data_IF_271415176702
#
_entry.id   IF_271415176702
#
_cell.length_a   1.000
_cell.length_b   1.000
_cell.length_c   1.000
_cell.angle_alpha   90.00
_cell.angle_beta   90.00
_cell.angle_gamma   90.00
#
_symmetry.space_group_name_H-M   'P 1'
#
loop_
_entity.id
_entity.type
_entity.pdbx_description
1 polymer ?
#
# COMPACT_ATOMS: atom_id res chain seq x y z
N UNK A 1 -9.38 2.91 100.65
CA UNK A 1 -8.50 3.29 100.06
C UNK A 1 -8.44 2.53 98.19
N UNK A 2 -9.19 1.50 98.67
CA UNK A 2 -9.22 0.46 97.26
C UNK A 2 -10.28 0.79 96.19
N UNK A 3 -11.42 2.09 96.50
CA UNK A 3 -11.98 2.55 95.45
C UNK A 3 -11.94 3.37 94.65
N UNK A 4 -10.92 4.21 95.25
CA UNK A 4 -10.84 5.15 94.11
C UNK A 4 -9.12 4.45 93.28
N UNK A 5 -8.29 3.44 93.62
CA UNK A 5 -7.79 3.19 92.62
C UNK A 5 -8.12 2.23 91.79
N UNK A 6 -9.32 1.90 91.81
CA UNK A 6 -10.25 1.05 90.58
C UNK A 6 -11.04 2.09 90.07
N UNK A 7 -11.70 2.80 90.77
CA UNK A 7 -12.21 4.20 89.84
C UNK A 7 -11.08 4.61 88.39
N UNK A 8 -9.88 4.79 88.89
CA UNK A 8 -8.74 5.58 88.04
C UNK A 8 -7.87 4.68 87.36
N UNK A 9 -7.98 3.09 87.54
CA UNK A 9 -7.75 2.37 86.57
C UNK A 9 -8.64 2.45 85.33
N UNK A 10 -10.17 2.73 85.35
CA UNK A 10 -10.87 2.44 84.54
C UNK A 10 -11.32 3.67 83.92
N UNK A 11 -10.77 4.75 84.22
CA UNK A 11 -10.64 5.94 83.67
C UNK A 11 -9.40 6.25 83.07
N UNK A 12 -8.57 5.61 83.27
CA UNK A 12 -7.00 5.45 82.70
C UNK A 12 -7.57 4.75 81.56
N UNK A 13 -8.29 3.77 81.21
CA UNK A 13 -8.43 2.69 80.37
C UNK A 13 -9.41 3.46 79.48
N UNK A 14 -10.15 3.98 79.87
CA UNK A 14 -11.33 4.62 78.57
C UNK A 14 -10.07 5.83 78.44
N UNK A 15 -9.81 6.67 78.90
CA UNK A 15 -8.60 7.43 78.06
C UNK A 15 -7.41 7.19 77.00
N UNK A 16 -7.11 5.82 77.69
CA UNK A 16 -6.09 5.03 76.76
C UNK A 16 -6.73 4.92 75.50
N UNK A 17 -8.05 4.24 75.51
CA UNK A 17 -8.73 3.73 74.04
C UNK A 17 -9.49 4.56 73.57
N UNK A 18 -9.75 5.80 74.37
CA UNK A 18 -10.09 6.76 73.93
C UNK A 18 -8.39 7.36 72.52
N UNK A 19 -7.84 7.52 72.87
CA UNK A 19 -6.72 7.79 72.39
C UNK A 19 -6.20 7.16 71.04
N UNK A 20 -6.25 5.43 71.26
CA UNK A 20 -6.17 4.61 70.58
C UNK A 20 -7.18 5.19 69.20
N UNK A 21 -8.39 4.51 69.68
CA UNK A 21 -9.16 4.95 68.55
C UNK A 21 -9.22 6.45 67.94
N UNK A 22 -8.92 7.52 68.35
CA UNK A 22 -8.63 8.84 68.01
C UNK A 22 -7.78 8.37 67.03
N UNK A 23 -6.72 8.02 67.03
CA UNK A 23 -5.25 7.65 65.92
C UNK A 23 -5.53 6.95 65.37
N UNK A 24 -6.26 5.92 65.24
CA UNK A 24 -6.74 5.28 64.34
C UNK A 24 -7.57 5.57 63.58
N UNK A 25 -8.06 6.31 63.75
CA UNK A 25 -9.73 7.14 62.79
C UNK A 25 -8.90 8.38 62.26
N UNK A 26 -7.71 9.19 62.60
CA UNK A 26 -7.00 9.75 62.26
C UNK A 26 -6.07 9.72 61.22
N UNK A 27 -5.46 7.70 61.07
CA UNK A 27 -4.56 7.82 60.27
C UNK A 27 -5.38 6.86 59.12
N UNK A 28 -6.20 5.97 59.59
CA UNK A 28 -7.56 5.72 58.76
C UNK A 28 -7.87 6.68 57.42
N UNK A 29 -8.56 7.88 57.80
CA UNK A 29 -8.65 8.93 57.01
C UNK A 29 -7.46 9.75 56.50
N UNK A 30 -6.26 9.91 57.13
CA UNK A 30 -5.11 10.47 55.81
C UNK A 30 -4.74 8.94 54.93
N UNK A 31 -4.90 7.79 55.35
CA UNK A 31 -4.69 6.75 54.28
C UNK A 31 -5.59 6.66 53.26
N UNK A 32 -6.83 7.14 53.37
CA UNK A 32 -7.69 7.56 52.17
C UNK A 32 -7.58 8.12 51.46
N UNK A 33 -7.05 9.68 52.06
CA UNK A 33 -7.19 10.61 51.13
C UNK A 33 -5.48 10.63 50.50
N UNK A 34 -4.80 10.20 51.00
CA UNK A 34 -3.55 9.59 50.02
C UNK A 34 -4.09 8.54 48.73
N UNK A 35 -4.56 7.69 49.09
CA UNK A 35 -4.94 6.37 48.12
C UNK A 35 -5.58 7.67 47.29
N UNK A 36 -7.03 8.03 47.73
CA UNK A 36 -7.68 8.73 46.65
C UNK A 36 -6.53 9.62 45.53
N UNK A 37 -5.99 10.71 46.54
CA UNK A 37 -4.66 11.71 45.65
C UNK A 37 -4.03 10.39 44.70
N UNK A 38 -3.50 9.45 45.06
CA UNK A 38 -2.73 8.75 44.31
C UNK A 38 -3.77 8.09 42.87
N UNK A 39 -4.71 7.77 43.33
CA UNK A 39 -5.59 6.97 42.23
C UNK A 39 -6.32 8.36 41.25
N UNK A 40 -6.00 9.31 41.59
CA UNK A 40 -6.30 10.81 40.78
C UNK A 40 -5.47 10.72 40.26
N UNK A 41 -4.18 11.04 40.65
CA UNK A 41 -2.57 11.34 39.65
C UNK A 41 -2.68 9.94 38.47
N UNK A 42 -3.11 8.66 39.43
CA UNK A 42 -2.44 7.31 38.23
C UNK A 42 -3.78 7.86 37.08
N UNK A 43 -4.74 7.89 37.00
CA UNK A 43 -5.63 8.49 36.16
C UNK A 43 -5.31 9.41 35.15
N UNK A 44 -4.69 10.66 35.98
CA UNK A 44 -4.34 11.84 34.84
C UNK A 44 -3.08 11.51 34.26
N UNK A 45 -2.30 10.36 34.82
CA UNK A 45 -0.87 9.78 33.74
C UNK A 45 -1.34 8.95 32.72
N UNK A 46 -2.53 7.76 33.07
CA UNK A 46 -2.97 6.88 31.94
C UNK A 46 -3.31 8.08 30.73
N UNK A 47 -4.13 9.22 31.20
CA UNK A 47 -5.33 10.12 30.21
C UNK A 47 -3.91 10.37 29.27
N UNK A 48 -3.03 11.91 29.75
CA UNK A 48 -1.86 11.56 29.37
C UNK A 48 -1.57 10.90 28.41
N UNK A 49 -0.69 9.90 29.01
CA UNK A 49 -0.26 8.53 28.23
C UNK A 49 -0.72 8.33 26.76
N UNK A 50 -2.21 8.39 27.07
CA UNK A 50 -3.07 7.70 25.94
C UNK A 50 -3.19 8.59 25.16
N UNK A 51 -2.82 10.06 25.19
CA UNK A 51 -3.42 10.90 24.37
C UNK A 51 -1.87 11.28 23.94
N UNK A 52 -0.35 11.17 24.22
CA UNK A 52 0.23 11.14 24.15
C UNK A 52 1.45 9.65 22.48
N UNK A 53 0.10 8.67 23.18
CA UNK A 53 0.25 7.43 22.47
C UNK A 53 -0.38 7.84 21.21
N UNK A 54 -1.38 8.58 21.24
CA UNK A 54 -2.72 8.86 19.73
C UNK A 54 -1.91 9.73 18.91
N UNK A 55 -0.64 10.67 19.19
CA UNK A 55 0.16 11.81 19.10
C UNK A 55 0.94 11.02 18.28
N UNK A 56 1.56 10.27 18.76
CA UNK A 56 2.91 9.55 18.48
C UNK A 56 2.61 8.62 16.99
N UNK A 57 1.74 8.00 17.18
CA UNK A 57 0.53 6.93 16.37
C UNK A 57 0.37 7.84 15.01
N UNK A 58 0.25 9.33 14.81
CA UNK A 58 -0.85 9.87 14.31
C UNK A 58 0.90 10.30 13.50
N UNK A 59 1.74 10.85 14.09
CA UNK A 59 3.01 11.15 13.77
C UNK A 59 3.55 10.02 12.72
N UNK A 60 3.85 9.26 13.21
CA UNK A 60 4.02 8.04 12.52
C UNK A 60 3.69 7.87 11.18
N UNK A 61 2.71 7.79 11.43
CA UNK A 61 1.50 7.46 10.24
C UNK A 61 1.81 8.50 9.25
N UNK A 62 1.79 9.71 9.46
CA UNK A 62 2.27 11.22 8.48
C UNK A 62 3.88 11.12 8.13
N UNK A 63 4.28 10.68 9.15
CA UNK A 63 5.86 10.83 8.70
C UNK A 63 5.99 9.51 7.31
N UNK A 64 5.87 8.21 7.71
CA UNK A 64 5.49 6.68 6.68
C UNK A 64 4.95 7.75 5.30
N UNK A 65 3.90 8.00 5.36
CA UNK A 65 3.20 8.92 4.20
C UNK A 65 4.05 9.78 3.38
N UNK A 66 5.02 10.39 3.69
CA UNK A 66 5.67 11.62 3.27
C UNK A 66 7.04 10.78 2.62
N UNK A 67 7.84 9.73 3.68
CA UNK A 67 8.84 8.98 2.99
C UNK A 67 8.21 8.09 2.03
N UNK A 68 7.16 7.43 1.95
CA UNK A 68 6.70 6.61 0.95
C UNK A 68 6.32 7.99 -0.48
N UNK A 69 5.99 8.59 -0.29
CA UNK A 69 5.66 9.98 -1.30
C UNK A 69 6.93 9.80 -1.77
N UNK A 70 7.98 10.64 -1.31
CA UNK A 70 9.28 10.61 -1.16
C UNK A 70 10.04 9.65 -2.37
N UNK A 71 9.48 8.52 -1.75
CA UNK A 71 10.46 7.24 -2.52
C UNK A 71 9.53 6.85 -3.86
N UNK A 72 8.30 7.27 -4.14
CA UNK A 72 7.99 7.31 -4.99
C UNK A 72 8.11 7.99 -6.31
N UNK A 73 8.42 9.46 -5.93
CA UNK A 73 9.34 10.77 -6.55
C UNK A 73 10.49 10.36 -6.94
N UNK A 74 11.21 9.68 -6.38
CA UNK A 74 12.67 9.18 -6.52
C UNK A 74 12.79 7.40 -7.81
N UNK A 75 11.79 7.24 -7.56
CA UNK A 75 11.60 5.76 -8.59
C UNK A 75 11.16 6.19 -10.25
N UNK A 76 9.96 7.21 -9.41
CA UNK A 76 9.43 7.52 -10.97
C UNK A 76 10.71 9.02 -11.64
N UNK A 77 11.68 9.66 -10.71
CA UNK A 77 12.86 10.25 -11.41
C UNK A 77 13.55 9.30 -12.14
N UNK A 78 14.08 8.42 -11.69
CA UNK A 78 14.54 7.44 -12.03
C UNK A 78 14.62 6.76 -13.46
N UNK A 79 13.42 6.26 -13.40
CA UNK A 79 12.52 5.71 -14.25
C UNK A 79 12.27 7.01 -15.29
N UNK A 80 11.65 7.93 -15.03
CA UNK A 80 11.36 8.95 -16.10
C UNK A 80 12.59 9.40 -16.96
N UNK A 81 13.91 9.76 -16.25
CA UNK A 81 15.06 10.21 -16.53
C UNK A 81 15.91 9.05 -17.43
N UNK A 82 15.83 8.37 -16.99
CA UNK A 82 16.48 7.03 -17.96
C UNK A 82 15.72 6.90 -19.25
N UNK A 83 14.55 7.40 -19.64
CA UNK A 83 13.49 7.08 -20.81
C UNK A 83 14.16 8.34 -21.07
N UNK A 84 14.20 9.55 -20.64
CA UNK A 84 14.08 10.94 -21.15
C UNK A 84 16.02 10.62 -21.75
N UNK A 85 16.79 9.97 -20.93
CA UNK A 85 18.17 10.19 -21.55
C UNK A 85 18.11 8.97 -22.59
N UNK A 86 17.42 7.92 -22.83
CA UNK A 86 17.23 6.72 -23.55
C UNK A 86 16.77 7.88 -24.89
N UNK A 87 15.94 8.61 -25.18
CA UNK A 87 15.24 9.24 -26.16
C UNK A 87 16.17 10.15 -26.91
N UNK A 88 16.58 11.23 -25.89
CA UNK A 88 18.06 12.15 -26.64
C UNK A 88 19.19 11.53 -27.18
N UNK A 89 19.95 10.24 -26.28
CA UNK A 89 20.67 9.52 -27.18
C UNK A 89 19.78 8.99 -28.21
N UNK A 90 18.99 8.45 -28.77
CA UNK A 90 18.62 8.06 -29.80
C UNK A 90 18.76 9.31 -30.96
N UNK A 91 17.89 10.13 -30.31
CA UNK A 91 18.24 11.34 -31.26
C UNK A 91 19.79 11.67 -31.53
N UNK A 92 20.51 12.02 -30.45
CA UNK A 92 22.02 12.03 -31.26
C UNK A 92 22.59 11.25 -32.25
N UNK A 93 22.11 10.09 -31.97
CA UNK A 93 22.83 8.91 -32.96
C UNK A 93 22.17 9.16 -34.33
N UNK A 94 21.24 9.81 -34.37
CA UNK A 94 20.31 9.65 -35.79
C UNK A 94 20.16 8.39 -36.29
N UNK A 95 19.90 7.37 -35.37
CA UNK A 95 19.26 6.13 -35.48
C UNK A 95 17.76 5.76 -35.40
N UNK A 96 17.34 6.68 -34.85
CA UNK A 96 15.93 6.81 -34.43
C UNK A 96 14.71 8.05 -35.13
N UNK A 97 13.80 7.48 -35.88
CA UNK A 97 12.95 8.46 -36.50
C UNK A 97 12.55 9.69 -35.49
N UNK A 98 12.01 10.61 -36.09
CA UNK A 98 11.19 11.64 -34.97
C UNK A 98 10.04 10.86 -34.24
N UNK A 99 9.35 10.16 -34.86
CA UNK A 99 8.01 9.29 -34.65
C UNK A 99 8.82 8.42 -33.70
N UNK A 100 9.68 7.70 -33.41
CA UNK A 100 10.10 6.83 -32.69
C UNK A 100 10.36 7.32 -30.85
N UNK A 101 10.91 8.58 -31.46
CA UNK A 101 11.36 9.15 -29.85
C UNK A 101 10.43 9.52 -29.37
N UNK A 102 9.10 10.57 -30.16
CA UNK A 102 7.84 11.08 -29.60
C UNK A 102 7.18 9.79 -29.02
N UNK A 103 7.13 8.76 -29.59
CA UNK A 103 6.43 7.45 -28.85
C UNK A 103 7.08 7.70 -27.31
N UNK A 104 8.23 6.94 -27.28
CA UNK A 104 9.23 7.00 -26.09
C UNK A 104 8.86 8.15 -25.09
N UNK A 105 9.08 9.33 -25.57
CA UNK A 105 8.38 10.43 -24.55
C UNK A 105 7.17 10.36 -24.16
N UNK A 106 6.07 10.01 -24.88
CA UNK A 106 4.09 9.81 -25.26
C UNK A 106 4.68 8.64 -23.70
N UNK A 107 5.09 7.26 -23.62
CA UNK A 107 5.08 6.33 -22.85
C UNK A 107 5.69 6.87 -21.77
N UNK A 108 6.82 7.38 -21.48
CA UNK A 108 6.98 8.08 -20.62
C UNK A 108 6.39 9.04 -19.00
N UNK A 109 5.77 9.98 -20.57
CA UNK A 109 5.03 10.75 -19.71
C UNK A 109 3.40 9.60 -18.93
N UNK A 110 3.38 9.04 -19.61
CA UNK A 110 1.62 8.14 -19.11
C UNK A 110 2.16 7.21 -18.16
N UNK A 111 3.55 6.59 -18.08
CA UNK A 111 3.94 6.16 -16.93
C UNK A 111 4.21 7.18 -15.93
N UNK A 112 4.51 8.01 -15.78
CA UNK A 112 4.70 8.91 -14.95
C UNK A 112 3.49 9.33 -14.25
N UNK A 113 2.46 9.54 -15.27
CA UNK A 113 1.02 9.66 -14.90
C UNK A 113 -0.29 8.74 -13.96
N UNK A 114 0.50 7.88 -14.84
CA UNK A 114 -0.17 6.17 -14.00
C UNK A 114 0.77 6.37 -12.52
N UNK A 115 1.92 6.57 -12.43
CA UNK A 115 2.57 6.50 -10.92
C UNK A 115 2.14 7.21 -9.93
N UNK A 116 1.26 8.55 -10.59
CA UNK A 116 0.66 9.99 -9.42
C UNK A 116 -0.37 9.01 -9.18
N UNK A 117 -1.00 8.49 -10.02
CA UNK A 117 -2.38 7.82 -9.56
C UNK A 117 -2.15 7.03 -8.75
N UNK A 118 -1.51 6.05 -8.96
CA UNK A 118 -1.60 4.77 -8.34
C UNK A 118 -0.93 5.28 -6.31
N UNK A 119 -0.57 6.34 -6.39
CA UNK A 119 -0.56 6.75 -5.31
C UNK A 119 -2.04 7.40 -4.79
N UNK A 120 -3.09 7.26 -5.22
CA UNK A 120 -3.85 7.35 -4.43
C UNK A 120 -4.87 6.42 -4.66
N UNK A 121 -4.63 5.41 -5.12
CA UNK A 121 -5.49 4.10 -5.21
C UNK A 121 -5.39 3.10 -4.31
N UNK A 122 -6.58 2.79 -3.32
CA UNK A 122 -7.19 1.77 -2.09
C UNK A 122 -5.87 0.48 -2.64
N UNK A 123 -5.21 0.17 -1.25
CA UNK A 123 -4.44 -0.55 -1.87
C UNK A 123 -5.44 -2.15 -1.54
N UNK A 124 -4.84 -3.11 -2.36
CA UNK A 124 -5.75 -4.16 -3.21
C UNK A 124 -6.53 -3.90 -3.72
N UNK A 125 -7.17 -3.20 -4.03
CA UNK A 125 -8.39 -2.06 -5.25
C UNK A 125 -8.01 -2.85 -6.34
N UNK A 126 -8.07 -4.03 -7.09
CA UNK A 126 -7.48 -4.42 -8.57
C UNK A 126 -8.57 -3.61 -9.51
N UNK A 127 -9.79 -4.04 -9.41
CA UNK A 127 -11.13 -3.06 -9.50
C UNK A 127 -10.66 -1.66 -10.41
N UNK A 128 -10.16 -1.06 -9.50
CA UNK A 128 -9.80 0.66 -9.60
C UNK A 128 -8.96 0.44 -10.34
N UNK A 129 -7.58 0.03 -9.73
CA UNK A 129 -6.49 0.08 -10.93
C UNK A 129 -6.62 -0.27 -12.46
N UNK A 130 -7.26 -1.35 -12.79
CA UNK A 130 -7.72 -2.35 -13.77
C UNK A 130 -8.91 -0.06 -14.53
N UNK A 131 -9.70 0.21 -14.31
CA UNK A 131 -10.25 1.03 -14.65
C UNK A 131 -9.38 2.58 -14.54
N UNK A 132 -8.67 2.78 -13.72
CA UNK A 132 -7.30 3.63 -14.07
C UNK A 132 -6.72 3.66 -15.57
N UNK A 133 -6.12 2.23 -15.59
CA UNK A 133 -6.02 1.78 -16.38
C UNK A 133 -6.27 2.16 -17.71
N UNK A 134 -7.84 1.69 -17.76
CA UNK A 134 -8.50 2.13 -18.94
C UNK A 134 -8.78 2.90 -19.50
N UNK A 135 -9.44 4.00 -18.36
CA UNK A 135 -9.55 5.08 -18.90
C UNK A 135 -7.80 6.28 -19.21
N UNK A 136 -7.13 5.75 -19.27
CA UNK A 136 -5.98 6.51 -19.69
C UNK A 136 -5.06 5.93 -21.08
N UNK A 137 -5.54 4.28 -21.33
CA UNK A 137 -5.24 4.05 -22.49
C UNK A 137 -6.31 3.90 -23.62
N UNK A 138 -7.38 3.69 -23.21
CA UNK A 138 -8.68 3.59 -24.24
C UNK A 138 -8.28 4.42 -25.58
N UNK A 139 -8.19 5.71 -25.25
CA UNK A 139 -8.05 6.54 -25.93
C UNK A 139 -6.94 6.11 -27.12
N UNK A 140 -5.74 5.21 -26.69
CA UNK A 140 -4.44 5.26 -27.24
C UNK A 140 -4.67 4.21 -28.02
N UNK A 141 -5.66 3.35 -27.30
CA UNK A 141 -5.85 2.04 -28.57
C UNK A 141 -6.81 2.31 -29.69
N UNK A 142 -7.78 3.26 -29.34
CA UNK A 142 -8.90 3.55 -30.46
C UNK A 142 -8.01 4.43 -31.45
N UNK A 143 -6.96 5.27 -31.14
CA UNK A 143 -5.94 6.23 -32.03
C UNK A 143 -5.27 5.38 -32.94
N UNK A 144 -4.82 4.01 -32.37
CA UNK A 144 -4.02 2.96 -32.96
C UNK A 144 -5.11 1.51 -34.04
N UNK A 145 -6.57 1.91 -33.85
CA UNK A 145 -7.01 1.53 -34.68
C UNK A 145 -7.50 -0.20 -33.60
N UNK A 146 -7.47 -0.49 -32.65
CA UNK A 146 -7.28 -1.47 -31.60
C UNK A 146 -8.51 -1.80 -31.09
N UNK A 147 -9.34 -2.35 -31.25
CA UNK A 147 -10.79 -3.03 -30.20
C UNK A 147 -10.25 -3.32 -28.92
N UNK A 148 -10.70 -2.45 -27.42
CA UNK A 148 -10.52 -2.91 -26.39
C UNK A 148 -11.51 -3.34 -25.90
N UNK A 149 -11.86 -4.66 -25.93
CA UNK A 149 -12.81 -5.58 -24.88
C UNK A 149 -12.42 -5.88 -23.84
N UNK A 150 -13.65 -5.72 -22.86
CA UNK A 150 -13.36 -5.68 -21.33
C UNK A 150 -14.52 -6.41 -20.65
N UNK A 151 -13.39 -7.76 -19.69
CA UNK A 151 -14.19 -8.70 -19.31
C UNK A 151 -13.39 -8.81 -17.41
N UNK A 152 -13.84 -7.56 -17.18
CA UNK A 152 -13.53 -7.82 -15.73
C UNK A 152 -14.71 -8.00 -14.61
N UNK A 153 -14.68 -8.68 -14.03
CA UNK A 153 -15.49 -8.55 -12.61
C UNK A 153 -15.23 -7.84 -11.66
N UNK A 154 -16.50 -7.49 -11.12
CA UNK A 154 -16.24 -6.66 -9.35
C UNK A 154 -15.25 -7.65 -8.81
N UNK A 155 -14.50 -7.21 -7.95
CA UNK A 155 -13.72 -8.02 -7.14
C UNK A 155 -13.26 -7.53 -6.04
N UNK A 156 -13.47 -8.47 -4.85
CA UNK A 156 -12.96 -7.50 -3.47
C UNK A 156 -11.64 -6.95 -3.47
N UNK A 157 -11.22 -6.06 -2.34
CA UNK A 157 -10.11 -5.80 -2.35
C UNK A 157 -9.38 -6.84 -1.51
N UNK A 158 -8.40 -7.40 -2.49
CA UNK A 158 -7.09 -8.30 -2.56
C UNK A 158 -6.03 -7.89 -0.87
N UNK A 159 -6.39 -7.83 0.44
CA UNK A 159 -5.82 -7.37 1.61
C UNK A 159 -3.99 -7.49 1.28
N UNK A 160 -3.62 -8.30 0.99
CA UNK A 160 -2.21 -8.89 0.75
C UNK A 160 -1.26 -7.58 -0.34
N UNK A 161 -2.09 -7.27 -0.69
CA UNK A 161 -1.44 -5.85 -1.91
C UNK A 161 -1.44 -5.20 -1.29
N UNK A 162 -0.46 -4.49 -0.67
CA UNK A 162 -0.35 -2.86 -0.14
C UNK A 162 0.10 -1.96 -1.29
N UNK A 163 0.40 -1.06 -0.63
CA UNK A 163 0.41 0.23 -2.28
C UNK A 163 1.84 -0.11 -3.04
N UNK A 164 2.64 -0.55 -2.44
CA UNK A 164 3.82 -1.23 -3.02
C UNK A 164 3.68 -2.35 -4.06
N UNK A 165 2.96 -3.33 -3.78
CA UNK A 165 2.52 -4.47 -4.10
C UNK A 165 1.77 -4.07 -5.73
N UNK A 166 0.13 -2.87 -5.32
CA UNK A 166 -0.41 -2.19 -6.81
C UNK A 166 0.22 -1.58 -7.43
N UNK A 167 1.74 -0.75 -6.90
CA UNK A 167 2.36 0.04 -7.98
C UNK A 167 3.18 -1.04 -8.89
N UNK A 168 3.73 -2.53 -8.21
CA UNK A 168 4.47 -3.35 -8.81
C UNK A 168 2.94 -3.95 -9.96
N UNK A 169 2.10 -4.18 -9.63
CA UNK A 169 1.54 -4.64 -10.94
C UNK A 169 0.82 -3.83 -11.86
N UNK A 170 0.42 -2.25 -11.31
CA UNK A 170 0.15 -1.50 -12.36
C UNK A 170 1.67 -1.28 -13.44
N UNK A 171 2.85 -1.48 -12.95
CA UNK A 171 3.75 -1.76 -14.14
C UNK A 171 3.68 -2.99 -15.06
N UNK A 172 3.68 -3.80 -14.12
CA UNK A 172 3.42 -5.38 -14.90
C UNK A 172 2.08 -5.34 -16.03
N UNK A 173 1.31 -4.56 -15.82
CA UNK A 173 -0.27 -4.47 -16.62
C UNK A 173 0.29 -3.26 -17.79
N UNK A 174 1.20 -2.15 -17.32
CA UNK A 174 1.03 -1.14 -18.27
C UNK A 174 1.85 -1.39 -19.38
N UNK A 175 2.93 -2.39 -18.43
CA UNK A 175 4.19 -2.76 -19.82
C UNK A 175 4.02 -3.66 -20.90
N UNK A 176 2.38 -4.60 -20.18
CA UNK A 176 1.67 -5.42 -21.05
C UNK A 176 1.03 -4.95 -21.82
N UNK A 177 0.42 -3.81 -21.27
CA UNK A 177 -0.55 -3.00 -22.52
C UNK A 177 -0.16 -1.85 -23.60
N UNK A 178 1.35 -1.63 -23.10
CA UNK A 178 2.08 -1.08 -24.13
C UNK A 178 3.03 -2.04 -25.02
N UNK A 179 3.05 -3.15 -24.74
CA UNK A 179 3.73 -3.97 -25.61
C UNK A 179 2.82 -4.73 -26.84
N UNK A 180 1.48 -4.21 -26.49
CA UNK A 180 0.16 -4.91 -27.66
C UNK A 180 0.69 -3.41 -28.02
N UNK A 181 0.26 -2.30 -27.58
CA UNK A 181 0.33 -0.85 -28.49
C UNK A 181 1.40 -0.73 -29.75
N UNK A 182 2.34 -1.31 -29.52
CA UNK A 182 3.78 -1.03 -30.11
C UNK A 182 4.30 -1.86 -30.88
N UNK A 183 4.09 -3.13 -30.09
CA UNK A 183 4.61 -3.96 -30.80
C UNK A 183 3.93 -5.38 -31.39
N UNK A 184 2.78 -5.73 -31.03
CA UNK A 184 1.78 -6.91 -31.84
C UNK A 184 1.45 -6.51 -32.81
N UNK A 185 0.95 -5.23 -33.46
CA UNK A 185 0.26 -5.20 -34.27
C UNK A 185 -0.90 -5.63 -34.39
N UNK A 186 -1.64 -6.02 -33.06
CA UNK A 186 -2.92 -5.84 -33.14
C UNK A 186 -3.76 -5.23 -33.34
N UNK A 187 -5.29 -6.14 -33.87
CA UNK A 187 -6.20 -5.38 -34.26
C UNK A 187 -7.32 -5.29 -32.94
N UNK A 188 -7.44 -6.27 -32.18
CA UNK A 188 -8.26 -6.62 -30.97
C UNK A 188 -7.51 -7.24 -29.71
N UNK A 189 -7.58 -6.24 -28.83
CA UNK A 189 -7.26 -6.73 -27.39
C UNK A 189 -8.16 -6.70 -26.40
N UNK A 190 -8.19 -7.92 -25.15
CA UNK A 190 -8.81 -8.21 -24.43
C UNK A 190 -8.36 -8.11 -22.84
N UNK A 191 -8.78 -7.56 -22.26
CA UNK A 191 -8.84 -7.60 -20.88
C UNK A 191 -9.90 -8.28 -20.04
N UNK A 192 -9.45 -9.16 -19.40
CA UNK A 192 -10.19 -10.52 -18.30
C UNK A 192 -9.25 -10.58 -16.41
N UNK A 193 -10.33 -9.88 -15.84
CA UNK A 193 -9.76 -10.24 -14.52
C UNK A 193 -11.00 -10.86 -13.89
N UNK A 194 -10.99 -11.88 -12.78
CA UNK A 194 -11.79 -12.48 -11.88
C UNK A 194 -11.33 -13.16 -10.76
N UNK A 195 -12.06 -13.72 -10.03
CA UNK A 195 -11.67 -14.45 -8.67
C UNK A 195 -11.85 -15.98 -9.08
N UNK A 196 -10.54 -16.77 -8.19
CA UNK A 196 -11.11 -17.89 -8.47
C UNK A 196 -10.71 -18.32 -7.48
N UNK A 197 -10.83 -20.02 -6.66
CA UNK A 197 -10.62 -20.41 -5.77
C UNK A 197 -9.24 -20.34 -5.35
N UNK A 198 -8.67 -19.93 -5.74
CA UNK A 198 -6.89 -19.49 -5.21
C UNK A 198 -6.25 -17.95 -5.39
N UNK A 199 -7.15 -17.47 -5.78
CA UNK A 199 -7.11 -15.83 -5.87
C UNK A 199 -7.28 -15.10 -6.93
N UNK A 200 -7.07 -14.28 -7.58
CA UNK A 200 -7.54 -13.04 -8.68
C UNK A 200 -6.50 -13.55 -10.24
N UNK A 201 -6.89 -13.86 -10.60
CA UNK A 201 -6.80 -13.85 -11.93
C UNK A 201 -6.58 -12.64 -12.88
N UNK A 202 -5.37 -11.99 -13.89
CA UNK A 202 -5.56 -11.11 -14.50
C UNK A 202 -5.13 -11.21 -15.98
N UNK A 203 -5.75 -11.37 -17.08
CA UNK A 203 -5.27 -11.88 -18.54
C UNK A 203 -5.67 -10.52 -19.52
N UNK A 204 -4.34 -10.15 -20.10
CA UNK A 204 -4.01 -9.62 -21.41
C UNK A 204 -3.82 -10.04 -22.47
N UNK A 205 -5.24 -10.22 -23.29
CA UNK A 205 -5.01 -11.29 -24.65
C UNK A 205 -4.91 -10.25 -26.24
N UNK A 206 -4.11 -10.82 -26.84
CA UNK A 206 -3.86 -9.96 -28.13
C UNK A 206 -3.91 -10.57 -29.33
N UNK A 207 -4.30 -10.48 -30.23
CA UNK A 207 -4.56 -11.03 -31.59
C UNK A 207 -3.68 -10.71 -32.68
N UNK A 208 -2.63 -10.27 -32.04
CA UNK A 208 -1.23 -9.95 -32.87
C UNK A 208 -0.12 -10.74 -33.24
N UNK A 209 0.89 -10.24 -34.07
CA UNK A 209 1.75 -11.37 -34.48
C UNK A 209 2.52 -12.66 -33.93
N UNK A 210 2.05 -12.06 -32.59
CA UNK A 210 3.25 -12.71 -31.17
C UNK A 210 4.54 -12.77 -31.69
N UNK A 211 5.03 -13.67 -30.68
CA UNK A 211 6.80 -13.40 -30.83
C UNK A 211 7.26 -15.12 -30.04
N UNK A 212 8.50 -15.09 -30.26
CA UNK A 212 8.88 -16.34 -29.76
C UNK A 212 9.35 -16.22 -27.95
N UNK A 213 8.34 -16.76 -26.88
CA UNK A 213 8.71 -16.49 -26.05
C UNK A 213 9.80 -17.31 -25.40
N UNK A 214 10.47 -18.17 -26.15
CA UNK A 214 11.62 -18.96 -25.68
C UNK A 214 13.46 -18.58 -26.17
N UNK A 215 12.98 -17.22 -26.72
CA UNK A 215 14.25 -16.70 -27.38
C UNK A 215 14.62 -16.09 -25.88
N UNK A 216 16.22 -15.92 -26.06
CA UNK A 216 16.55 -15.35 -24.91
C UNK A 216 16.39 -13.83 -24.57
N UNK A 217 15.99 -13.79 -23.23
CA UNK A 217 15.06 -13.05 -22.75
C UNK A 217 14.76 -11.97 -22.84
N UNK A 218 14.06 -11.11 -24.01
CA UNK A 218 14.06 -9.64 -23.48
C UNK A 218 13.90 -9.03 -21.92
N UNK A 219 14.53 -8.03 -21.93
CA UNK A 219 14.89 -7.00 -20.86
C UNK A 219 13.29 -7.27 -19.94
N UNK A 220 12.23 -6.77 -20.67
CA UNK A 220 11.13 -6.65 -20.56
C UNK A 220 10.25 -7.95 -19.54
N UNK A 221 10.34 -9.23 -20.09
CA UNK A 221 9.81 -10.27 -19.40
C UNK A 221 10.63 -10.13 -18.24
N UNK A 222 11.82 -10.39 -18.05
CA UNK A 222 12.63 -10.79 -16.61
C UNK A 222 12.27 -9.72 -16.01
N UNK A 223 12.06 -8.47 -16.03
CA UNK A 223 11.44 -7.44 -15.23
C UNK A 223 10.28 -8.07 -14.68
N UNK A 224 9.26 -8.69 -15.40
CA UNK A 224 7.84 -9.04 -15.45
C UNK A 224 7.78 -9.91 -14.11
N UNK A 225 8.81 -10.70 -14.34
CA UNK A 225 8.59 -11.78 -13.41
C UNK A 225 9.45 -11.64 -12.35
N UNK A 226 10.18 -10.89 -11.84
CA UNK A 226 10.97 -10.11 -10.78
C UNK A 226 10.13 -9.29 -10.16
N UNK A 227 9.22 -8.30 -10.97
CA UNK A 227 8.06 -7.60 -10.20
C UNK A 227 6.76 -9.12 -9.79
N UNK A 228 6.68 -9.65 -10.49
CA UNK A 228 5.49 -10.51 -9.94
C UNK A 228 5.78 -11.16 -8.88
N UNK A 229 7.47 -11.89 -8.87
CA UNK A 229 7.67 -12.14 -7.50
C UNK A 229 7.47 -11.37 -6.64
N UNK A 230 8.10 -10.17 -6.36
CA UNK A 230 8.36 -9.33 -5.19
C UNK A 230 7.07 -9.17 -5.17
N UNK A 231 5.54 -9.28 -5.14
CA UNK A 231 4.33 -9.03 -4.73
C UNK A 231 3.62 -10.52 -4.28
N UNK A 232 4.57 -11.43 -4.09
CA UNK A 232 3.99 -13.17 -4.11
C UNK A 232 2.74 -13.55 -5.60
N UNK A 233 2.90 -12.58 -6.53
CA UNK A 233 2.07 -13.61 -7.79
C UNK A 233 3.08 -14.12 -8.73
N UNK A 234 2.74 -14.37 -9.69
CA UNK A 234 3.47 -15.40 -10.60
C UNK A 234 2.78 -14.84 -12.21
N UNK A 235 3.80 -14.73 -13.09
CA UNK A 235 3.46 -14.38 -14.39
C UNK A 235 3.74 -15.43 -15.45
N UNK A 236 2.64 -15.87 -16.18
CA UNK A 236 2.84 -16.66 -17.28
C UNK A 236 2.75 -16.13 -18.74
N UNK A 237 3.19 -15.93 -19.53
CA UNK A 237 3.21 -15.84 -21.09
C UNK A 237 3.18 -16.68 -21.69
N UNK A 238 2.08 -16.65 -22.80
CA UNK A 238 2.20 -17.58 -24.16
C UNK A 238 1.78 -16.63 -25.32
N UNK A 239 2.78 -16.81 -26.23
CA UNK A 239 2.27 -16.00 -27.45
C UNK A 239 2.68 -17.37 -28.72
N UNK A 240 1.43 -16.98 -29.70
CA UNK A 240 1.52 -17.53 -31.15
C UNK A 240 1.29 -16.64 -31.77
N UNK A 241 1.62 -16.96 -33.13
CA UNK A 241 0.90 -16.01 -34.36
C UNK A 241 -0.53 -15.80 -34.17
N UNK A 242 -1.10 -14.53 -34.08
CA UNK A 242 -2.35 -14.78 -33.96
C UNK A 242 -3.01 -14.54 -32.74
N UNK A 243 -2.34 -14.72 -31.70
CA UNK A 243 -2.70 -14.98 -29.66
C UNK A 243 -1.34 -14.61 -28.83
N UNK A 244 -1.41 -14.06 -28.12
CA UNK A 244 -0.46 -13.38 -27.10
C UNK A 244 -1.51 -13.93 -25.55
N UNK A 245 -1.02 -14.31 -25.03
CA UNK A 245 -1.59 -14.51 -23.46
C UNK A 245 -0.73 -13.68 -22.55
N UNK A 246 -0.98 -12.65 -21.57
CA UNK A 246 0.01 -12.38 -20.53
C UNK A 246 -1.02 -12.80 -19.19
N UNK A 247 -1.02 -13.43 -18.59
CA UNK A 247 -1.61 -13.86 -17.36
C UNK A 247 -0.89 -13.72 -16.31
N UNK A 248 -1.58 -12.88 -14.94
CA UNK A 248 -1.00 -12.54 -14.12
C UNK A 248 -1.69 -13.21 -12.60
N UNK A 249 -1.74 -14.10 -11.87
CA UNK A 249 -1.92 -14.43 -10.94
C UNK A 249 -1.18 -14.03 -9.69
N UNK A 250 -2.20 -13.75 -9.07
CA UNK A 250 -2.21 -13.36 -7.86
C UNK A 250 -3.24 -14.42 -6.32
N UNK A 251 -2.18 -15.48 -5.65
CA UNK A 251 -3.12 -16.14 -5.18
C UNK A 251 -3.15 -16.08 -3.95
#
# INVERSE_FOLDING_TARGET
GTTYLRYSSVLFGLVLGYIVVSRFRAATVQAQELLSSLAGRVAQKESELAQSYQQLERMVSEQARVQERARVLRDMHDGVGSHISSAIRQLESGRASQAEVLQTLRDSLDQLKLSIDAMNLPPGDITALLANLRYRLEPRFAASDIELQWDVDAMEPVTRLDSQAMRQLQFMLFEALSNVLQHAGATVMRIEAGETGDGVVLRIVDNGRGFDATAPMRKGLASQRERASAIGATVQITSQPGRTVVEIHIG
#
